data_IF_206006401641
#
_entry.id   IF_206006401641
#
_cell.length_a   1.000
_cell.length_b   1.000
_cell.length_c   1.000
_cell.angle_alpha   90.00
_cell.angle_beta   90.00
_cell.angle_gamma   90.00
#
_symmetry.space_group_name_H-M   'P 1'
#
loop_
_entity.id
_entity.type
_entity.pdbx_description
1 polymer ?
#
# COMPACT_ATOMS: atom_id res chain seq x y z
N UNK A 1 7.14 -33.98 -19.21
CA UNK A 1 5.97 -32.68 -18.83
C UNK A 1 6.28 -31.29 -19.13
N UNK A 2 6.19 -30.88 -20.60
CA UNK A 2 6.31 -29.71 -20.39
C UNK A 2 5.19 -28.69 -20.02
N UNK A 3 5.41 -27.61 -19.35
CA UNK A 3 5.46 -26.51 -18.75
C UNK A 3 4.35 -26.00 -20.10
N UNK A 4 3.18 -26.20 -19.98
CA UNK A 4 2.20 -25.86 -21.05
C UNK A 4 2.10 -24.07 -21.00
N UNK A 5 2.69 -23.73 -22.21
CA UNK A 5 2.36 -22.00 -22.10
C UNK A 5 0.73 -21.72 -22.38
N UNK A 6 0.47 -20.23 -21.58
CA UNK A 6 -1.15 -20.30 -21.56
C UNK A 6 -1.53 -20.10 -22.89
N UNK A 7 -2.78 -20.89 -23.88
CA UNK A 7 -2.91 -20.52 -24.87
C UNK A 7 -4.16 -19.52 -24.70
N UNK A 8 -5.16 -19.46 -25.73
CA UNK A 8 -6.46 -18.31 -25.83
C UNK A 8 -7.65 -18.87 -24.66
N UNK A 9 -7.66 -20.34 -24.93
CA UNK A 9 -8.47 -21.29 -24.07
C UNK A 9 -8.20 -20.71 -22.60
N UNK A 10 -7.35 -20.65 -21.92
CA UNK A 10 -7.03 -20.61 -20.70
C UNK A 10 -7.54 -18.67 -20.56
N UNK A 11 -8.42 -18.01 -21.04
CA UNK A 11 -8.46 -16.87 -20.92
C UNK A 11 -9.77 -16.79 -19.54
N UNK A 12 -9.14 -15.82 -18.38
CA UNK A 12 -9.30 -15.48 -16.76
C UNK A 12 -8.73 -16.20 -15.82
N UNK A 13 -7.92 -17.52 -16.39
CA UNK A 13 -7.62 -18.59 -15.71
C UNK A 13 -6.96 -17.88 -14.35
N UNK A 14 -6.03 -17.00 -14.66
CA UNK A 14 -5.32 -16.20 -12.87
C UNK A 14 -6.80 -15.36 -12.29
N UNK A 15 -7.63 -14.59 -12.83
CA UNK A 15 -8.74 -14.03 -12.04
C UNK A 15 -9.92 -15.13 -11.66
N UNK A 16 -9.99 -16.11 -12.14
CA UNK A 16 -10.94 -17.62 -11.69
C UNK A 16 -10.41 -17.61 -10.75
N UNK A 17 -8.93 -18.18 -9.97
CA UNK A 17 -7.74 -18.63 -9.37
C UNK A 17 -7.57 -18.10 -7.93
N UNK A 18 -7.08 -16.69 -8.45
CA UNK A 18 -7.68 -15.46 -7.04
C UNK A 18 -8.39 -15.93 -5.68
N UNK A 19 -8.27 -15.93 -4.78
CA UNK A 19 -9.13 -16.28 -3.87
C UNK A 19 -9.68 -14.20 -3.74
N UNK A 20 -10.99 -14.87 -3.46
CA UNK A 20 -12.09 -13.40 -3.35
C UNK A 20 -11.58 -12.86 -1.91
N UNK A 21 -10.52 -11.99 -2.27
CA UNK A 21 -10.25 -11.43 -0.58
C UNK A 21 -11.90 -10.11 -0.38
N UNK A 22 -12.53 -10.57 0.58
CA UNK A 22 -13.47 -9.08 0.87
C UNK A 22 -12.36 -7.74 1.33
N UNK A 23 -13.11 -6.57 1.15
CA UNK A 23 -12.30 -5.42 1.59
C UNK A 23 -13.24 -5.04 3.49
N UNK A 24 -11.88 -5.00 4.33
CA UNK A 24 -12.06 -4.36 5.16
C UNK A 24 -12.92 -3.68 5.39
N UNK A 25 -13.55 -2.73 6.53
CA UNK A 25 -14.70 -2.07 7.11
C UNK A 25 -13.33 -1.10 7.45
N UNK A 26 -13.74 0.10 6.73
CA UNK A 26 -12.64 1.48 7.05
C UNK A 26 -13.51 2.57 7.35
N UNK A 27 -12.86 3.59 8.15
CA UNK A 27 -14.05 4.80 8.36
C UNK A 27 -13.66 5.44 7.62
N UNK A 28 -15.04 6.21 7.30
CA UNK A 28 -14.95 7.44 6.07
C UNK A 28 -13.19 8.08 5.81
N UNK A 29 -12.62 8.71 4.87
CA UNK A 29 -11.55 9.28 4.71
C UNK A 29 -12.06 10.73 5.04
N UNK A 30 -11.20 11.52 5.26
CA UNK A 30 -11.31 13.49 5.20
C UNK A 30 -11.62 13.96 3.74
N UNK A 31 -12.10 14.48 2.99
CA UNK A 31 -11.63 15.14 1.69
C UNK A 31 -11.65 16.54 1.57
N UNK A 32 -11.03 17.17 0.76
CA UNK A 32 -11.07 18.23 0.15
C UNK A 32 -9.89 18.87 1.60
N UNK A 33 -10.06 20.13 1.84
CA UNK A 33 -8.81 20.92 2.35
C UNK A 33 -8.50 19.79 3.98
N UNK A 34 -9.68 19.77 4.28
CA UNK A 34 -9.25 18.64 5.68
C UNK A 34 -8.15 17.62 5.38
N UNK A 35 -8.31 16.93 3.96
CA UNK A 35 -7.44 15.80 3.26
C UNK A 35 -5.59 16.74 2.90
N UNK A 36 -6.21 18.06 2.33
CA UNK A 36 -4.57 18.85 2.03
C UNK A 36 -4.59 19.32 3.74
N UNK A 37 -4.67 19.40 4.70
CA UNK A 37 -4.32 20.10 5.47
C UNK A 37 -3.22 18.35 6.30
N UNK A 38 -4.46 17.64 6.11
CA UNK A 38 -3.96 16.41 6.86
C UNK A 38 -2.49 15.87 6.01
N UNK A 39 -2.36 15.98 4.64
CA UNK A 39 -1.03 15.44 3.67
C UNK A 39 -0.04 16.65 4.85
N UNK A 40 -0.38 17.51 4.54
CA UNK A 40 0.33 19.04 4.99
C UNK A 40 1.52 18.15 6.34
N UNK A 41 0.51 18.31 7.54
CA UNK A 41 0.76 17.90 8.51
C UNK A 41 1.56 16.85 8.55
N UNK A 42 1.56 15.79 7.92
CA UNK A 42 2.39 14.54 7.53
C UNK A 42 3.61 14.29 7.03
N UNK A 43 3.63 15.01 5.89
CA UNK A 43 4.82 15.05 4.60
C UNK A 43 5.62 16.70 4.70
N UNK A 44 5.09 18.08 6.02
CA UNK A 44 6.33 19.14 6.02
C UNK A 44 6.20 19.20 7.29
N UNK A 45 5.17 19.05 8.44
CA UNK A 45 5.39 19.31 9.96
C UNK A 45 5.70 18.04 10.89
N UNK A 46 6.16 17.31 10.65
CA UNK A 46 6.15 16.27 11.50
C UNK A 46 7.59 15.31 10.46
N UNK A 47 8.07 14.96 11.69
CA UNK A 47 9.88 14.70 11.55
C UNK A 47 9.58 13.13 11.21
N UNK A 48 8.56 12.35 11.08
CA UNK A 48 8.06 10.87 10.66
C UNK A 48 8.86 10.66 9.61
N UNK A 49 9.26 11.30 9.16
CA UNK A 49 9.59 11.20 7.52
C UNK A 49 10.89 10.96 7.43
N UNK A 50 11.67 11.59 7.85
CA UNK A 50 13.26 11.38 8.77
C UNK A 50 13.40 9.68 8.98
N UNK A 51 14.58 9.54 8.31
CA UNK A 51 15.67 8.72 9.11
C UNK A 51 17.30 8.56 8.62
N UNK A 52 17.88 8.74 9.73
CA UNK A 52 19.24 8.87 10.05
C UNK A 52 19.77 10.80 8.98
N UNK A 53 18.74 11.24 9.46
CA UNK A 53 19.13 11.86 8.87
C UNK A 53 18.39 13.15 7.36
N UNK A 54 17.94 11.86 6.81
CA UNK A 54 17.44 11.75 5.47
C UNK A 54 16.25 11.39 5.06
N UNK A 55 15.43 12.30 4.66
CA UNK A 55 13.96 12.30 4.02
C UNK A 55 14.07 11.03 3.26
N UNK A 56 12.79 10.40 3.51
CA UNK A 56 12.24 9.18 3.02
C UNK A 56 10.33 9.12 2.91
N UNK A 57 10.82 8.38 1.76
CA UNK A 57 9.42 8.31 0.86
C UNK A 57 8.53 7.46 2.15
N UNK A 58 7.13 7.92 2.11
CA UNK A 58 5.91 7.95 3.14
C UNK A 58 5.32 6.73 3.24
N UNK A 59 5.75 6.03 1.96
CA UNK A 59 5.33 4.44 1.96
C UNK A 59 6.46 3.38 1.86
N UNK A 60 8.00 3.87 2.28
CA UNK A 60 9.18 3.14 2.73
C UNK A 60 8.73 1.80 3.42
N UNK A 61 9.41 0.78 2.76
CA UNK A 61 9.50 -0.34 3.95
C UNK A 61 9.76 0.16 5.16
N UNK A 62 10.82 0.52 5.53
CA UNK A 62 11.34 1.26 7.04
C UNK A 62 10.76 1.87 7.71
N UNK A 63 9.86 2.54 7.10
CA UNK A 63 9.14 3.48 7.63
C UNK A 63 7.70 2.24 8.39
N UNK A 64 7.36 1.02 6.97
CA UNK A 64 6.21 0.47 7.36
C UNK A 64 6.62 -0.50 8.98
N UNK A 65 7.76 -0.67 9.00
CA UNK A 65 8.32 -1.38 10.14
C UNK A 65 8.43 -0.96 11.27
N UNK A 66 8.89 0.30 11.17
CA UNK A 66 8.63 1.42 12.37
C UNK A 66 7.42 1.51 12.81
N UNK A 67 6.21 1.61 12.15
CA UNK A 67 4.70 1.58 12.31
C UNK A 67 4.26 0.26 12.84
N UNK A 68 4.90 -0.73 12.98
CA UNK A 68 4.42 -2.13 13.52
C UNK A 68 3.59 -2.53 12.15
N UNK A 69 3.41 -2.00 10.92
CA UNK A 69 2.64 -2.84 9.69
C UNK A 69 3.05 -3.94 9.02
N UNK A 70 4.38 -4.12 9.30
CA UNK A 70 5.01 -5.19 8.95
C UNK A 70 5.81 -5.93 9.63
N UNK A 71 5.84 -7.30 10.06
CA UNK A 71 6.61 -7.90 10.61
C UNK A 71 8.15 -8.17 10.38
N UNK A 72 9.25 -8.60 10.81
CA UNK A 72 10.57 -8.63 10.96
C UNK A 72 10.91 -9.04 9.44
#
# INVERSE_FOLDING_TARGET
MARAHGGLANAGKVRKQTPKVTKQQKSRSVTGRAALRAQYKKFFCSDQLMFNGKAISPNSFILRKKRGLVAE
#
